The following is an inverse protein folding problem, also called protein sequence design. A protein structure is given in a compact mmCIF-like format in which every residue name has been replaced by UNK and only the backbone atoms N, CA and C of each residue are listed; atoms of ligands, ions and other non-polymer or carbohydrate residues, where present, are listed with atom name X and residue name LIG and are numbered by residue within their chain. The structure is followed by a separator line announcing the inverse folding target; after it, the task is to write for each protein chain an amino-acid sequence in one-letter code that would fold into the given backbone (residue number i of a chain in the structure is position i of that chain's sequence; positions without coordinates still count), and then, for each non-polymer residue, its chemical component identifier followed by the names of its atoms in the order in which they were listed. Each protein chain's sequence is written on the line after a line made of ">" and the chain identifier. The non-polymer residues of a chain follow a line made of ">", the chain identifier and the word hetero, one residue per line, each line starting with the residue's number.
data_IF_675134165585
#
_entry.id   IF_675134165585
#
_cell.length_a   1.000
_cell.length_b   1.000
_cell.length_c   1.000
_cell.angle_alpha   90.00
_cell.angle_beta   90.00
_cell.angle_gamma   90.00
#
_symmetry.space_group_name_H-M   'P 1'
#
loop_
_entity.id
_entity.type
_entity.pdbx_description
1 polymer ?
#
# COMPACT_ATOMS: atom_id res chain seq x y z
N UNK A 1 56.55 24.45 30.79
CA UNK A 1 57.71 25.11 29.81
C UNK A 1 57.56 26.59 29.78
N UNK A 2 57.72 27.14 30.42
CA UNK A 2 57.80 29.04 30.31
C UNK A 2 58.92 29.34 29.31
N UNK A 3 58.44 29.36 28.18
CA UNK A 3 59.42 30.30 27.10
C UNK A 3 59.17 31.86 27.04
N UNK A 4 60.15 32.00 27.68
CA UNK A 4 60.23 33.66 27.54
C UNK A 4 59.78 34.27 25.66
N UNK A 5 59.42 33.36 24.84
CA UNK A 5 59.17 33.60 23.40
C UNK A 5 57.47 33.10 23.34
N UNK A 6 57.30 32.49 24.08
CA UNK A 6 55.31 32.89 24.05
C UNK A 6 54.84 33.70 23.61
N UNK A 7 55.17 35.12 24.55
CA UNK A 7 54.73 36.57 23.78
C UNK A 7 54.99 36.83 22.47
N UNK A 8 56.05 36.36 21.76
CA UNK A 8 56.09 36.16 20.27
C UNK A 8 54.98 34.79 19.10
N UNK A 9 54.71 34.30 20.16
CA UNK A 9 53.66 33.03 19.23
C UNK A 9 53.24 33.34 18.38
N UNK A 10 52.12 34.41 18.07
CA UNK A 10 51.33 34.71 17.24
C UNK A 10 52.42 35.15 15.74
N UNK A 11 53.20 36.18 16.44
CA UNK A 11 54.30 36.47 14.99
C UNK A 11 55.04 35.48 14.23
N UNK A 12 55.68 34.73 15.06
CA UNK A 12 56.64 33.35 15.36
C UNK A 12 55.55 32.12 14.08
N UNK A 13 54.31 32.33 14.23
CA UNK A 13 53.17 31.40 13.87
C UNK A 13 52.76 31.93 12.27
N UNK A 14 52.66 33.55 12.21
CA UNK A 14 52.21 34.12 10.85
C UNK A 14 53.34 34.08 10.25
N UNK A 15 54.95 34.31 10.12
CA UNK A 15 55.95 34.22 9.77
C UNK A 15 56.03 32.94 9.14
N UNK A 16 55.86 31.77 9.68
CA UNK A 16 56.20 30.22 9.46
C UNK A 16 54.74 29.77 8.43
N UNK A 17 53.82 30.29 8.55
CA UNK A 17 52.36 30.00 8.13
C UNK A 17 52.67 30.78 6.21
N UNK A 18 53.66 31.97 6.43
CA UNK A 18 53.84 32.67 5.39
C UNK A 18 55.26 31.68 5.00
N UNK A 19 55.66 30.80 5.15
CA UNK A 19 56.43 30.06 4.16
C UNK A 19 57.54 29.95 4.81
N UNK A 20 58.36 30.88 5.79
CA UNK A 20 59.61 31.50 6.57
C UNK A 20 59.90 30.14 6.94
N UNK A 21 61.56 29.67 6.85
CA UNK A 21 62.26 28.85 7.58
C UNK A 21 62.80 28.95 8.81
N UNK A 22 62.65 27.87 9.68
CA UNK A 22 62.98 28.43 11.36
C UNK A 22 64.26 29.31 11.51
N UNK A 23 65.15 29.44 10.66
CA UNK A 23 66.53 30.40 10.52
C UNK A 23 66.35 32.02 9.85
N UNK A 24 65.15 32.01 9.37
CA UNK A 24 65.10 33.24 9.02
C UNK A 24 63.95 33.70 9.98
N UNK A 25 63.04 33.12 10.46
CA UNK A 25 61.95 33.59 11.64
C UNK A 25 63.00 33.86 12.70
N UNK A 26 63.89 33.49 13.00
CA UNK A 26 64.86 33.62 14.14
C UNK A 26 66.00 34.77 13.91
N UNK A 27 66.40 35.09 12.51
CA UNK A 27 66.75 36.25 12.47
C UNK A 27 65.93 37.36 12.51
N UNK A 28 64.59 37.48 12.02
CA UNK A 28 64.05 38.60 12.08
C UNK A 28 63.50 38.61 13.19
N UNK A 29 63.59 37.74 13.98
CA UNK A 29 62.69 38.46 16.03
C UNK A 29 64.42 38.75 16.32
N UNK A 30 65.33 38.61 16.15
CA UNK A 30 66.95 39.26 16.35
C UNK A 30 66.90 40.48 15.66
N UNK A 31 66.72 40.66 14.81
CA UNK A 31 66.43 42.36 13.84
C UNK A 31 65.50 42.92 14.41
N UNK A 32 64.27 42.76 15.17
CA UNK A 32 63.59 43.49 15.38
C UNK A 32 63.15 43.42 16.81
N UNK A 33 63.74 42.34 18.14
CA UNK A 33 63.66 42.86 18.86
C UNK A 33 64.74 42.91 19.96
N UNK A 34 65.94 42.51 19.45
CA UNK A 34 66.95 42.96 19.53
C UNK A 34 67.87 42.07 20.89
N UNK A 35 67.40 40.44 20.77
CA UNK A 35 67.17 39.62 21.30
C UNK A 35 69.23 39.00 21.30
N UNK A 36 69.23 39.45 22.66
CA UNK A 36 70.76 38.70 23.15
C UNK A 36 70.85 37.10 23.47
N UNK A 37 70.63 36.79 22.18
CA UNK A 37 70.56 34.97 22.18
C UNK A 37 71.60 34.46 20.63
N UNK A 38 72.06 33.65 20.55
CA UNK A 38 71.80 33.39 19.10
C UNK A 38 71.25 32.95 18.01
N UNK A 39 72.01 32.77 16.86
CA UNK A 39 70.30 32.32 15.77
C UNK A 39 70.25 30.60 16.14
N UNK A 40 70.79 30.07 16.32
CA UNK A 40 70.51 28.39 16.78
C UNK A 40 70.04 28.43 17.37
N UNK A 41 70.03 28.76 19.11
CA UNK A 41 69.52 28.77 19.96
C UNK A 41 68.20 29.15 19.82
N UNK A 42 67.46 30.16 19.40
CA UNK A 42 66.29 30.82 19.19
C UNK A 42 65.49 29.91 18.07
N UNK A 43 66.21 29.78 17.16
CA UNK A 43 65.63 28.29 16.01
C UNK A 43 65.12 27.35 16.92
N UNK A 44 65.70 26.49 17.55
CA UNK A 44 65.27 25.66 18.57
C UNK A 44 64.45 25.73 19.26
N UNK A 45 64.06 27.56 19.79
CA UNK A 45 62.77 27.46 20.55
C UNK A 45 61.72 27.84 19.58
N UNK A 46 61.99 28.19 18.96
CA UNK A 46 60.89 28.66 17.84
C UNK A 46 60.47 27.27 17.34
N UNK A 47 61.23 26.14 16.83
CA UNK A 47 60.80 24.81 16.51
C UNK A 47 59.71 24.50 17.32
N UNK A 48 60.24 24.57 18.79
CA UNK A 48 59.31 24.05 20.41
C UNK A 48 57.73 24.85 20.12
N UNK A 49 57.94 26.47 20.18
CA UNK A 49 56.97 27.22 20.03
C UNK A 49 55.87 26.65 18.86
N UNK A 50 56.38 26.30 17.58
CA UNK A 50 55.24 25.94 16.20
C UNK A 50 54.61 24.49 16.18
N UNK A 51 55.73 23.80 17.21
CA UNK A 51 55.35 22.53 16.91
C UNK A 51 54.15 22.48 18.68
N UNK A 52 54.48 23.66 19.72
CA UNK A 52 53.24 23.56 20.40
C UNK A 52 52.12 24.07 20.05
N UNK A 53 51.99 24.80 19.09
CA UNK A 53 51.01 25.65 18.33
C UNK A 53 50.30 24.59 17.12
N UNK A 54 51.01 23.68 16.62
CA UNK A 54 50.02 22.68 15.83
C UNK A 54 49.84 22.01 16.56
N UNK A 55 50.62 20.72 17.47
CA UNK A 55 49.97 20.32 18.64
C UNK A 55 48.18 20.58 19.00
N UNK A 56 48.17 21.92 19.08
CA UNK A 56 47.23 23.09 20.28
C UNK A 56 45.99 22.59 18.91
N UNK A 57 46.59 23.02 17.36
CA UNK A 57 45.55 23.33 16.14
C UNK A 57 44.72 21.83 15.92
N UNK A 58 45.60 21.03 16.17
CA UNK A 58 45.34 19.36 15.68
C UNK A 58 44.06 18.84 16.58
N UNK A 59 44.60 19.52 18.16
CA UNK A 59 43.73 18.70 19.29
C UNK A 59 42.53 19.24 18.85
N UNK A 60 42.38 20.85 18.61
CA UNK A 60 41.12 21.54 18.87
C UNK A 60 40.31 20.74 17.61
N UNK A 61 40.87 20.50 16.33
CA UNK A 61 40.22 20.29 14.94
C UNK A 61 39.98 18.78 15.50
N UNK A 62 40.44 17.70 16.19
CA UNK A 62 40.21 16.34 16.27
C UNK A 62 38.84 16.87 17.09
N UNK A 63 38.98 17.73 18.25
CA UNK A 63 37.64 17.50 19.06
C UNK A 63 36.31 18.52 18.51
N UNK A 64 36.54 18.89 17.91
CA UNK A 64 35.40 19.74 16.70
C UNK A 64 35.06 18.38 15.74
N UNK A 65 35.57 17.51 15.26
CA UNK A 65 35.24 16.66 14.31
C UNK A 65 34.94 15.06 14.81
N UNK A 66 35.19 15.41 16.83
CA UNK A 66 34.64 14.26 17.34
C UNK A 66 32.66 14.58 17.48
N UNK A 67 32.64 16.06 18.47
CA UNK A 67 31.98 16.93 18.63
C UNK A 67 30.62 16.47 16.84
N UNK A 68 31.14 16.90 15.71
CA UNK A 68 30.33 16.29 14.94
C UNK A 68 30.05 15.42 14.43
N UNK A 69 30.58 14.40 15.22
CA UNK A 69 30.27 12.87 15.23
C UNK A 69 29.47 12.58 15.51
N UNK A 70 29.66 13.28 16.99
CA UNK A 70 28.70 12.83 18.40
C UNK A 70 27.11 13.10 17.79
N UNK A 71 27.22 14.89 17.56
CA UNK A 71 25.75 15.59 16.66
C UNK A 71 25.28 14.31 15.78
N UNK A 72 25.97 13.90 15.05
CA UNK A 72 25.13 13.52 13.93
C UNK A 72 25.00 12.03 14.44
N UNK A 73 25.62 11.58 15.40
CA UNK A 73 25.08 10.12 16.16
C UNK A 73 23.67 10.73 17.04
N UNK A 74 23.35 11.87 17.34
CA UNK A 74 22.54 12.01 18.00
C UNK A 74 21.24 12.86 17.11
N UNK A 75 21.48 13.11 16.19
CA UNK A 75 20.43 13.51 14.93
C UNK A 75 19.77 12.30 14.54
N UNK A 76 20.98 11.22 14.11
CA UNK A 76 20.19 9.85 13.60
C UNK A 76 19.48 9.52 14.81
N UNK A 77 19.53 8.94 15.62
CA UNK A 77 19.05 8.23 16.92
C UNK A 77 17.65 9.25 17.35
N UNK A 78 17.61 10.64 17.05
CA UNK A 78 16.16 11.34 17.10
C UNK A 78 15.17 10.63 16.29
N UNK A 79 15.90 10.49 14.92
CA UNK A 79 15.27 10.47 13.53
C UNK A 79 14.51 9.02 13.84
N UNK A 80 15.82 8.23 14.36
CA UNK A 80 14.87 6.47 14.41
C UNK A 80 14.22 6.43 15.72
N UNK A 81 14.13 7.38 16.53
CA UNK A 81 13.32 7.32 17.72
C UNK A 81 11.74 8.00 17.33
N UNK A 82 12.26 9.05 16.29
CA UNK A 82 10.56 9.75 16.22
C UNK A 82 9.72 8.32 14.83
N UNK A 83 10.65 7.94 14.18
CA UNK A 83 9.88 6.78 12.87
C UNK A 83 9.05 5.65 14.31
N UNK A 84 10.41 5.62 14.99
CA UNK A 84 9.84 4.32 15.96
C UNK A 84 8.47 4.74 16.38
N UNK A 85 8.42 5.48 17.11
CA UNK A 85 7.37 6.17 17.60
C UNK A 85 6.17 6.05 17.01
N UNK A 86 6.78 6.85 16.12
CA UNK A 86 5.24 6.84 14.95
C UNK A 86 4.82 5.32 14.16
N UNK A 87 5.79 4.00 14.12
CA UNK A 87 5.18 3.21 13.63
C UNK A 87 4.71 2.06 14.92
N UNK A 88 5.08 2.85 16.31
CA UNK A 88 4.38 1.91 17.19
C UNK A 88 2.86 2.73 17.41
N UNK A 89 2.73 3.98 17.47
CA UNK A 89 1.69 4.52 17.35
C UNK A 89 0.78 4.10 16.49
N UNK A 90 1.12 4.04 15.04
CA UNK A 90 0.84 3.35 14.00
C UNK A 90 -0.57 1.94 14.63
N UNK A 91 0.71 0.98 14.78
CA UNK A 91 0.71 -0.55 15.21
C UNK A 91 0.03 -0.53 16.30
N UNK A 92 0.24 0.29 17.68
CA UNK A 92 -1.25 0.35 19.04
C UNK A 92 -2.91 0.52 18.16
N UNK A 93 -2.56 1.79 17.62
CA UNK A 93 -3.73 2.18 16.86
C UNK A 93 -4.51 1.01 16.08
N UNK A 94 -3.72 0.38 15.23
CA UNK A 94 -4.15 -0.64 14.15
C UNK A 94 -4.79 -1.74 15.55
N UNK A 95 -4.01 -2.45 16.35
CA UNK A 95 -4.25 -2.95 18.00
C UNK A 95 -5.38 -2.90 18.50
N UNK A 96 -5.57 -1.36 18.80
CA UNK A 96 -6.83 -0.77 19.56
C UNK A 96 -8.17 -0.90 18.78
N UNK A 97 -7.96 -0.68 17.34
CA UNK A 97 -8.59 -0.68 16.45
C UNK A 97 -9.80 -1.98 16.28
N UNK A 98 -8.83 -3.30 16.13
CA UNK A 98 -8.78 -4.35 16.26
C UNK A 98 -9.74 -5.05 17.06
N UNK A 99 -8.98 -4.84 18.39
CA UNK A 99 -9.75 -5.46 19.51
C UNK A 99 -11.10 -4.40 19.63
N UNK A 100 -11.19 -3.08 19.07
CA UNK A 100 -12.55 -3.01 19.48
C UNK A 100 -13.56 -3.02 18.33
N UNK A 101 -13.29 -3.49 16.98
CA UNK A 101 -13.53 -4.76 16.38
C UNK A 101 -13.82 -5.80 16.50
N UNK A 102 -13.17 -6.39 17.21
CA UNK A 102 -13.17 -8.29 17.82
C UNK A 102 -14.42 -7.81 18.84
N UNK A 103 -14.05 -7.20 19.43
CA UNK A 103 -15.18 -6.63 20.66
C UNK A 103 -16.45 -6.27 20.19
N UNK A 104 -16.94 -5.26 18.77
CA UNK A 104 -18.14 -5.28 18.11
C UNK A 104 -18.82 -6.47 17.62
N UNK A 105 -17.98 -7.22 17.26
CA UNK A 105 -18.28 -8.65 16.32
C UNK A 105 -18.63 -9.63 17.56
N UNK A 106 -18.00 -10.09 18.36
CA UNK A 106 -18.44 -10.23 19.73
C UNK A 106 -19.81 -9.82 20.34
N UNK A 107 -19.91 -8.46 20.28
CA UNK A 107 -21.59 -8.12 21.02
C UNK A 107 -22.45 -8.19 20.04
N UNK A 108 -22.54 -8.05 18.56
CA UNK A 108 -23.36 -7.86 18.01
C UNK A 108 -23.50 -9.89 17.15
N UNK A 109 -24.35 -10.41 17.66
CA UNK A 109 -24.71 -11.87 17.37
C UNK A 109 -25.69 -11.57 16.44
N UNK A 110 -24.72 -11.05 15.34
CA UNK A 110 -25.63 -11.18 13.60
C UNK A 110 -26.12 -12.59 13.39
N UNK A 111 -27.09 -12.81 14.15
CA UNK A 111 -27.93 -13.93 13.18
C UNK A 111 -27.97 -13.55 11.53
N UNK A 112 -26.88 -14.12 10.88
CA UNK A 112 -26.71 -14.11 9.38
C UNK A 112 -26.97 -15.27 9.46
N UNK A 113 -28.13 -15.38 8.80
CA UNK A 113 -28.25 -17.05 8.19
C UNK A 113 -28.20 -17.26 7.20
N UNK A 114 -26.86 -18.29 6.89
CA UNK A 114 -26.46 -18.48 5.78
C UNK A 114 -26.93 -19.94 5.22
N UNK A 115 -27.66 -19.72 3.98
CA UNK A 115 -28.25 -21.00 3.21
C UNK A 115 -27.42 -21.76 2.61
N UNK A 116 -27.74 -23.14 3.10
CA UNK A 116 -26.81 -24.71 2.41
C UNK A 116 -27.54 -24.53 1.27
N UNK A 117 -27.03 -24.95 0.35
CA UNK A 117 -27.72 -25.41 -1.16
C UNK A 117 -26.96 -26.81 -1.35
N UNK A 118 -28.28 -27.48 -2.03
CA UNK A 118 -27.41 -29.07 -2.85
C UNK A 118 -26.32 -28.85 -3.18
N UNK A 119 -24.93 -29.14 -3.28
CA UNK A 119 -24.15 -28.99 -4.31
C UNK A 119 -24.65 -30.33 -5.83
N UNK A 120 -24.33 -30.14 -6.84
CA UNK A 120 -24.55 -30.72 -7.58
C UNK A 120 -22.94 -31.57 -8.63
N UNK A 121 -21.89 -30.74 -7.99
CA UNK A 121 -20.39 -31.12 -8.00
C UNK A 121 -20.71 -30.99 -9.92
N UNK A 122 -21.46 -30.67 -10.62
CA UNK A 122 -21.49 -30.48 -12.14
C UNK A 122 -21.16 -29.65 -12.74
N UNK A 123 -21.08 -28.29 -12.01
CA UNK A 123 -21.11 -26.84 -12.54
C UNK A 123 -20.27 -25.90 -11.11
N UNK A 124 -19.23 -25.07 -11.67
CA UNK A 124 -19.40 -24.01 -10.78
C UNK A 124 -18.98 -22.55 -11.34
N UNK A 125 -19.29 -21.63 -10.71
CA UNK A 125 -19.22 -19.93 -11.06
C UNK A 125 -17.86 -19.43 -10.91
N UNK A 126 -17.54 -19.40 -11.46
CA UNK A 126 -16.00 -18.32 -10.65
C UNK A 126 -16.67 -16.81 -10.84
N UNK A 127 -16.85 -16.02 -9.74
CA UNK A 127 -17.32 -14.69 -9.54
C UNK A 127 -15.53 -14.04 -9.27
N UNK A 128 -14.90 -13.04 -10.65
CA UNK A 128 -13.83 -12.48 -10.46
C UNK A 128 -13.77 -11.25 -10.28
N UNK A 129 -13.75 -10.68 -8.74
CA UNK A 129 -13.76 -9.40 -8.62
C UNK A 129 -12.69 -8.96 -8.80
N UNK A 130 -12.15 -7.59 -9.01
CA UNK A 130 -11.01 -7.01 -9.51
C UNK A 130 -11.48 -5.44 -9.02
N UNK A 131 -9.86 -4.53 -8.73
CA UNK A 131 -9.81 -2.91 -8.74
C UNK A 131 -10.96 -2.42 -8.32
N UNK A 132 -12.04 -2.92 -7.41
CA UNK A 132 -13.01 -1.99 -7.01
C UNK A 132 -13.02 -0.71 -6.60
N UNK A 133 -11.30 -0.23 -6.25
CA UNK A 133 -11.37 1.56 -6.08
C UNK A 133 -12.45 1.92 -4.84
N UNK A 134 -12.73 1.52 -4.14
CA UNK A 134 -13.36 1.53 -3.26
C UNK A 134 -12.94 3.22 -2.39
N UNK A 135 -13.56 3.58 -2.01
CA UNK A 135 -13.59 4.85 -1.42
C UNK A 135 -12.85 6.24 -2.57
N UNK A 136 -13.08 5.86 -3.95
CA UNK A 136 -12.56 6.56 -5.12
C UNK A 136 -13.64 7.63 -5.21
N UNK A 137 -13.96 9.15 -5.88
CA UNK A 137 -14.67 9.96 -6.45
C UNK A 137 -14.26 9.86 -7.44
N UNK A 138 -14.93 10.22 -8.97
CA UNK A 138 -14.93 9.89 -9.91
C UNK A 138 -16.38 10.85 -10.23
N UNK A 139 -15.70 12.63 -10.75
CA UNK A 139 -17.15 13.01 -11.33
C UNK A 139 -16.26 13.59 -12.95
N UNK A 140 -17.01 12.25 -14.11
CA UNK A 140 -16.26 13.12 -15.07
C UNK A 140 -18.01 13.53 -15.92
N UNK A 141 -17.89 13.95 -17.00
CA UNK A 141 -19.07 13.84 -17.77
C UNK A 141 -20.07 12.56 -18.36
N UNK A 142 -18.93 11.89 -18.37
CA UNK A 142 -19.45 10.52 -18.97
C UNK A 142 -19.54 8.71 -17.79
N UNK A 143 -18.44 9.83 -16.98
CA UNK A 143 -18.60 8.39 -15.31
C UNK A 143 -18.40 9.45 -14.59
N UNK A 144 -19.25 8.43 -13.51
CA UNK A 144 -19.64 8.74 -12.10
C UNK A 144 -19.02 7.85 -11.15
N UNK A 145 -18.17 8.20 -10.05
CA UNK A 145 -18.05 6.97 -8.76
C UNK A 145 -17.96 7.40 -7.63
N UNK A 146 -18.25 6.46 -6.93
CA UNK A 146 -18.63 6.87 -5.17
C UNK A 146 -18.96 5.69 -4.70
N UNK A 147 -19.34 5.32 -3.18
CA UNK A 147 -20.10 4.50 -2.66
C UNK A 147 -21.36 3.56 -2.99
N UNK A 148 -21.84 4.39 -3.63
CA UNK A 148 -23.17 4.93 -4.06
C UNK A 148 -23.38 3.59 -5.36
N UNK A 149 -22.70 4.49 -6.34
CA UNK A 149 -22.83 3.83 -7.33
C UNK A 149 -21.94 2.51 -7.42
N UNK A 150 -20.88 2.47 -6.54
CA UNK A 150 -20.22 0.83 -6.54
C UNK A 150 -21.09 -0.08 -5.58
N UNK A 151 -22.35 0.34 -5.14
CA UNK A 151 -23.13 -0.60 -4.63
C UNK A 151 -24.13 -0.88 -5.31
N UNK A 152 -24.51 0.04 -6.36
CA UNK A 152 -25.59 -0.61 -7.53
C UNK A 152 -24.50 -1.02 -8.86
N UNK A 153 -23.43 -0.84 -9.09
CA UNK A 153 -22.52 -1.86 -10.36
C UNK A 153 -22.85 -3.15 -9.07
N UNK A 154 -22.01 -3.34 -7.80
CA UNK A 154 -22.23 -4.61 -7.19
C UNK A 154 -23.50 -5.35 -7.25
N UNK A 155 -24.66 -4.96 -7.06
CA UNK A 155 -26.19 -5.42 -7.16
C UNK A 155 -26.43 -5.98 -8.29
N UNK A 156 -25.97 -5.29 -9.64
CA UNK A 156 -26.11 -5.41 -10.79
C UNK A 156 -25.20 -6.70 -11.37
N UNK A 157 -23.88 -6.56 -10.74
CA UNK A 157 -23.32 -7.70 -10.77
C UNK A 157 -24.01 -9.06 -10.09
N UNK A 158 -24.32 -9.23 -8.84
CA UNK A 158 -24.99 -9.97 -8.69
C UNK A 158 -26.09 -10.46 -9.03
N UNK A 159 -26.75 -9.93 -9.57
CA UNK A 159 -28.07 -9.81 -10.60
C UNK A 159 -27.63 -10.65 -11.62
N UNK A 160 -26.51 -10.44 -12.77
CA UNK A 160 -26.36 -11.06 -13.64
C UNK A 160 -25.37 -12.76 -13.05
N UNK A 161 -25.21 -12.78 -12.03
CA UNK A 161 -24.65 -14.00 -11.65
C UNK A 161 -25.29 -14.82 -10.98
N UNK A 162 -26.65 -14.22 -10.65
CA UNK A 162 -28.17 -15.21 -10.41
C UNK A 162 -28.59 -15.65 -11.34
N UNK A 163 -28.45 -14.80 -12.78
CA UNK A 163 -28.89 -15.23 -13.52
C UNK A 163 -28.49 -16.97 -14.30
N UNK A 164 -27.02 -16.40 -14.50
CA UNK A 164 -25.97 -17.22 -14.97
C UNK A 164 -25.93 -18.12 -14.00
N UNK A 165 -26.20 -18.48 -12.64
CA UNK A 165 -26.61 -19.47 -11.72
C UNK A 165 -27.54 -20.40 -11.96
N UNK A 166 -28.47 -19.72 -12.03
CA UNK A 166 -30.00 -20.31 -12.21
C UNK A 166 -29.83 -21.03 -13.74
N UNK A 167 -29.47 -20.43 -14.62
CA UNK A 167 -29.56 -20.71 -16.31
C UNK A 167 -28.61 -22.11 -16.71
N UNK A 168 -27.37 -22.02 -16.03
CA UNK A 168 -26.57 -22.90 -15.94
C UNK A 168 -26.75 -24.14 -14.53
N UNK A 169 -27.71 -23.68 -13.85
CA UNK A 169 -28.08 -24.75 -12.64
C UNK A 169 -26.83 -25.21 -12.11
N UNK A 170 -25.81 -23.88 -11.54
CA UNK A 170 -24.90 -23.75 -10.93
C UNK A 170 -25.28 -23.58 -9.34
N UNK A 171 -25.19 -24.77 -8.35
CA UNK A 171 -25.40 -24.45 -6.74
C UNK A 171 -24.11 -24.11 -6.30
N UNK A 172 -23.02 -23.86 -6.80
CA UNK A 172 -22.07 -23.60 -6.47
C UNK A 172 -21.14 -22.16 -6.62
N UNK A 173 -20.76 -21.36 -6.18
CA UNK A 173 -19.72 -19.96 -6.74
C UNK A 173 -18.60 -20.11 -5.65
N UNK A 174 -17.38 -19.74 -6.43
CA UNK A 174 -16.55 -19.23 -6.30
C UNK A 174 -15.96 -18.00 -6.39
N UNK A 175 -15.96 -17.30 -5.59
CA UNK A 175 -15.39 -15.53 -5.50
C UNK A 175 -13.93 -15.15 -5.65
N UNK A 176 -13.34 -15.14 -6.56
CA UNK A 176 -12.09 -14.89 -6.43
C UNK A 176 -11.90 -13.38 -6.72
N UNK A 177 -11.08 -13.07 -5.49
CA UNK A 177 -10.76 -11.49 -5.06
C UNK A 177 -9.24 -11.21 -5.56
N UNK A 178 -9.12 -10.42 -6.57
CA UNK A 178 -7.46 -10.35 -6.98
C UNK A 178 -7.30 -9.50 -6.94
N UNK A 179 -7.57 -8.41 -5.59
CA UNK A 179 -6.74 -7.22 -5.14
C UNK A 179 -7.77 -6.14 -5.54
N UNK A 180 -6.62 -4.72 -5.01
CA UNK A 180 -7.28 -3.44 -5.19
C UNK A 180 -9.06 -3.57 -4.89
N UNK A 181 -9.26 -3.63 -3.77
CA UNK A 181 -10.43 -3.16 -3.13
C UNK A 181 -10.67 -1.73 -2.75
N UNK A 182 -9.67 -1.35 -2.28
CA UNK A 182 -9.67 0.14 -2.07
C UNK A 182 -8.87 0.73 -2.85
N UNK A 183 -9.21 2.33 -3.01
CA UNK A 183 -8.26 3.58 -3.38
C UNK A 183 -6.96 3.90 -2.97
N UNK A 184 -5.91 4.23 -3.17
CA UNK A 184 -4.89 4.52 -2.78
C UNK A 184 -4.58 5.70 -1.69
N UNK A 185 -3.98 6.26 -1.06
CA UNK A 185 -4.09 7.25 -0.24
C UNK A 185 -2.61 8.02 -0.48
N UNK A 186 -1.14 7.45 -1.28
CA UNK A 186 0.10 7.72 -0.87
C UNK A 186 0.41 9.14 -1.55
N UNK A 187 -0.57 9.43 -2.94
CA UNK A 187 -0.55 10.76 -3.40
C UNK A 187 -1.39 11.76 -3.13
N UNK A 188 -1.24 13.10 -3.42
CA UNK A 188 -1.97 14.00 -3.13
C UNK A 188 -3.22 13.60 -3.70
N UNK A 189 -3.43 13.79 -5.05
CA UNK A 189 -4.11 13.70 -5.80
C UNK A 189 -5.19 12.50 -5.56
N UNK A 190 -4.60 11.48 -5.06
CA UNK A 190 -5.59 10.35 -4.86
C UNK A 190 -6.21 10.41 -3.31
N UNK A 191 -5.41 11.11 -1.93
CA UNK A 191 -6.27 11.78 -1.24
C UNK A 191 -7.19 12.49 -1.75
N UNK A 192 -6.87 14.27 -2.39
CA UNK A 192 -7.97 14.56 -2.48
C UNK A 192 -9.30 13.94 -3.04
N UNK A 193 -9.22 13.04 -3.66
CA UNK A 193 -10.58 12.29 -4.76
C UNK A 193 -11.26 11.27 -3.65
N UNK A 194 -10.53 11.12 -2.39
CA UNK A 194 -11.17 10.24 -1.69
C UNK A 194 -12.68 10.54 -0.75
N UNK A 195 -13.83 9.59 -0.67
CA UNK A 195 -14.74 9.83 -0.54
C UNK A 195 -14.97 9.92 1.16
N UNK A 196 -13.79 9.25 1.96
CA UNK A 196 -13.36 9.34 3.02
C UNK A 196 -12.21 8.83 3.56
N UNK A 197 -11.85 8.56 5.04
CA UNK A 197 -10.11 7.88 5.36
C UNK A 197 -10.43 6.53 4.79
N UNK A 198 -9.12 6.03 4.86
CA UNK A 198 -9.14 4.44 4.68
C UNK A 198 -10.07 3.83 5.40
N UNK A 199 -9.46 4.25 6.59
CA UNK A 199 -10.20 3.34 8.36
C UNK A 199 -11.99 2.93 8.15
N UNK A 200 -12.61 4.15 7.83
CA UNK A 200 -14.11 4.52 7.52
C UNK A 200 -14.76 3.19 5.93
N UNK A 201 -13.38 3.90 5.07
CA UNK A 201 -13.79 3.05 3.63
C UNK A 201 -13.91 1.45 3.88
N UNK A 202 -12.86 0.97 4.74
CA UNK A 202 -12.37 -0.48 5.49
C UNK A 202 -13.82 -1.32 5.71
N UNK A 203 -14.63 -0.60 6.34
CA UNK A 203 -16.13 -0.49 7.10
C UNK A 203 -17.13 -0.60 6.02
N UNK A 204 -17.10 0.44 5.48
CA UNK A 204 -18.07 0.60 4.26
C UNK A 204 -17.76 -0.73 3.21
N UNK A 205 -16.63 -0.71 2.63
CA UNK A 205 -16.49 -1.57 2.18
C UNK A 205 -16.67 -2.96 2.45
N UNK A 206 -16.31 -3.58 4.10
CA UNK A 206 -16.77 -4.64 4.25
C UNK A 206 -18.71 -4.71 4.52
N UNK A 207 -19.07 -3.88 4.07
CA UNK A 207 -20.65 -3.88 4.65
C UNK A 207 -21.13 -3.87 3.03
N UNK A 208 -20.38 -3.24 1.74
CA UNK A 208 -20.87 -3.73 0.73
C UNK A 208 -20.52 -5.12 0.24
N UNK A 209 -19.20 -5.34 0.27
CA UNK A 209 -18.69 -6.91 0.23
C UNK A 209 -19.97 -7.94 0.51
N UNK A 210 -20.23 -8.01 2.35
CA UNK A 210 -20.98 -8.52 3.02
C UNK A 210 -22.07 -8.65 2.38
N UNK A 211 -23.14 -7.55 1.90
CA UNK A 211 -24.27 -7.44 1.15
C UNK A 211 -24.30 -8.39 0.15
N UNK A 212 -23.04 -8.36 -0.64
CA UNK A 212 -22.78 -8.68 -2.08
C UNK A 212 -22.76 -10.52 -1.94
N UNK A 213 -21.93 -10.53 -0.99
CA UNK A 213 -21.80 -12.29 -0.92
C UNK A 213 -22.93 -12.78 0.11
N UNK A 214 -23.91 -12.10 0.75
CA UNK A 214 -25.39 -12.49 1.36
C UNK A 214 -26.21 -12.67 0.19
N UNK A 215 -26.13 -11.51 -0.79
CA UNK A 215 -27.35 -11.92 -1.57
C UNK A 215 -27.09 -13.18 -3.09
N UNK A 216 -25.38 -13.83 -3.49
CA UNK A 216 -25.51 -14.68 -3.66
C UNK A 216 -25.67 -15.79 -3.51
N UNK A 217 -25.76 -15.88 -2.51
CA UNK A 217 -25.90 -17.11 -0.92
C UNK A 217 -27.45 -16.94 -0.90
N UNK A 218 -28.10 -16.35 -1.37
CA UNK A 218 -29.63 -16.59 -1.53
C UNK A 218 -29.85 -17.42 -2.58
N UNK A 219 -28.89 -17.56 -3.79
CA UNK A 219 -28.68 -18.72 -4.45
C UNK A 219 -28.09 -20.23 -4.60
N UNK A 220 -26.94 -20.05 -3.88
CA UNK A 220 -25.88 -20.96 -4.26
C UNK A 220 -25.03 -21.12 -2.95
N UNK A 221 -24.22 -21.98 -2.78
CA UNK A 221 -22.86 -21.97 -1.94
C UNK A 221 -22.04 -21.20 -1.92
N UNK A 222 -21.28 -20.44 -1.05
CA UNK A 222 -20.22 -19.12 -1.51
C UNK A 222 -19.08 -20.34 -0.55
N UNK A 223 -17.89 -19.68 -1.69
CA UNK A 223 -16.89 -19.79 -1.18
C UNK A 223 -15.62 -18.61 -1.82
N UNK A 224 -14.75 -18.18 -1.03
CA UNK A 224 -13.85 -16.87 -1.12
C UNK A 224 -12.54 -17.34 -0.86
N UNK A 225 -11.96 -16.62 -2.12
CA UNK A 225 -10.30 -16.89 -2.31
C UNK A 225 -9.95 -14.93 -2.55
N UNK A 226 -8.79 -14.83 -2.09
CA UNK A 226 -8.28 -13.36 -2.12
C UNK A 226 -6.93 -13.31 -2.12
N UNK A 227 -6.39 -12.56 -2.84
CA UNK A 227 -4.92 -11.91 -2.80
C UNK A 227 -5.06 -10.42 -2.74
N UNK A 228 -4.17 -9.91 -2.35
CA UNK A 228 -3.82 -8.50 -1.89
C UNK A 228 -3.19 -7.93 -3.25
N UNK A 229 -3.68 -6.39 -3.49
CA UNK A 229 -3.68 -6.03 -4.96
C UNK A 229 -2.50 -4.63 -4.36
N UNK A 230 -1.85 -3.55 -4.98
CA UNK A 230 -0.89 -2.57 -4.68
C UNK A 230 -1.43 -1.37 -4.50
N UNK A 231 -2.57 -0.74 -4.50
CA UNK A 231 -3.51 0.12 -4.20
C UNK A 231 -3.74 0.10 -2.74
N UNK A 232 -4.16 -1.11 -2.54
CA UNK A 232 -4.31 -1.35 -0.80
C UNK A 232 -3.37 -1.26 0.39
N UNK A 233 -2.58 -1.47 -0.14
CA UNK A 233 -1.40 -1.57 0.83
C UNK A 233 -1.47 -0.44 1.82
N UNK A 234 -0.56 -0.52 3.05
CA UNK A 234 -0.27 0.18 4.23
C UNK A 234 0.64 1.22 3.69
N UNK A 235 1.47 0.98 3.45
CA UNK A 235 2.80 1.52 3.12
C UNK A 235 3.29 1.87 1.50
N UNK A 236 4.58 2.98 1.86
CA UNK A 236 4.69 3.57 -0.02
C UNK A 236 5.74 2.54 -0.18
N UNK A 237 6.28 1.91 0.70
CA UNK A 237 7.55 1.16 0.22
C UNK A 237 7.99 0.08 1.57
N UNK A 238 6.97 -0.82 1.25
CA UNK A 238 7.05 -2.07 1.59
C UNK A 238 7.78 -2.93 1.17
N UNK A 239 8.55 -4.55 1.65
CA UNK A 239 9.24 -5.42 1.18
C UNK A 239 8.13 -6.40 1.02
N UNK A 240 7.42 -7.31 -0.59
CA UNK A 240 6.80 -8.20 -1.22
C UNK A 240 6.07 -8.93 -0.09
N UNK A 241 6.52 -9.50 0.80
CA UNK A 241 6.41 -10.17 1.80
C UNK A 241 5.02 -9.77 2.68
N UNK A 242 5.74 -8.36 3.15
CA UNK A 242 4.93 -7.84 4.62
C UNK A 242 3.34 -6.70 3.38
N UNK A 243 3.63 -6.63 2.06
CA UNK A 243 2.48 -6.12 0.94
C UNK A 243 1.08 -7.20 1.57
N UNK A 244 1.31 -8.11 1.35
CA UNK A 244 0.45 -9.69 1.48
C UNK A 244 -0.73 -9.39 2.37
N UNK A 245 0.20 -8.70 3.40
CA UNK A 245 -0.96 -8.80 5.42
C UNK A 245 -1.07 -7.65 5.91
N UNK A 246 0.10 -6.81 5.58
CA UNK A 246 -0.09 -5.00 6.14
C UNK A 246 -0.87 -4.39 4.40
N UNK A 247 -1.90 -4.53 4.58
CA UNK A 247 -2.91 -4.34 3.23
C UNK A 247 -4.22 -4.12 3.43
N UNK A 248 -4.79 -3.88 3.11
CA UNK A 248 -6.74 -3.42 3.49
C UNK A 248 -7.36 -4.43 2.59
N UNK A 249 -6.91 -5.06 1.89
CA UNK A 249 -7.56 -6.35 1.29
C UNK A 249 -7.73 -7.32 2.57
N UNK A 250 -6.17 -7.31 2.94
CA UNK A 250 -6.07 -8.61 3.76
C UNK A 250 -7.23 -8.05 4.63
N UNK A 251 -7.35 -6.90 5.33
CA UNK A 251 -8.15 -6.67 6.69
C UNK A 251 -9.74 -6.69 6.10
N UNK A 252 -9.84 -6.53 4.83
CA UNK A 252 -11.35 -6.53 4.83
C UNK A 252 -12.00 -8.02 4.61
N UNK A 253 -11.25 -8.42 3.79
CA UNK A 253 -11.48 -9.88 4.10
C UNK A 253 -10.84 -10.65 5.42
N UNK A 254 -10.73 -10.53 6.31
CA UNK A 254 -10.21 -11.25 7.49
C UNK A 254 -11.66 -10.85 8.41
N UNK A 255 -11.92 -9.69 8.31
CA UNK A 255 -13.39 -9.23 8.88
C UNK A 255 -14.39 -9.93 8.45
N UNK A 256 -14.49 -9.88 6.76
CA UNK A 256 -15.71 -10.91 6.30
C UNK A 256 -15.94 -12.02 6.78
N UNK A 257 -14.34 -12.91 6.86
CA UNK A 257 -14.08 -14.12 7.12
C UNK A 257 -14.55 -14.18 8.53
N UNK A 258 -14.79 -13.32 10.02
CA UNK A 258 -15.01 -12.90 11.13
C UNK A 258 -16.74 -13.07 10.71
N UNK A 259 -17.39 -12.59 10.09
CA UNK A 259 -18.55 -12.08 9.96
C UNK A 259 -19.30 -12.87 9.34
N UNK A 260 -19.31 -13.94 8.80
CA UNK A 260 -19.70 -15.24 7.33
C UNK A 260 -19.10 -16.12 8.10
N UNK A 261 -19.00 -16.86 9.32
CA UNK A 261 -18.42 -17.69 9.61
C UNK A 261 -18.61 -19.17 9.10
N UNK A 262 -19.43 -18.95 8.73
CA UNK A 262 -20.42 -20.39 8.03
C UNK A 262 -19.98 -20.73 6.17
N UNK A 263 -19.01 -19.38 6.00
CA UNK A 263 -19.28 -19.40 4.55
C UNK A 263 -17.15 -20.02 4.20
N UNK A 264 -16.86 -20.81 3.47
CA UNK A 264 -15.79 -20.73 3.47
C UNK A 264 -14.73 -19.92 2.64
N UNK A 265 -13.77 -19.39 3.49
CA UNK A 265 -12.47 -18.21 3.36
C UNK A 265 -11.57 -19.10 3.14
N UNK A 266 -10.71 -19.08 1.91
CA UNK A 266 -9.23 -19.74 1.43
C UNK A 266 -8.53 -18.33 1.36
N UNK A 267 -7.57 -18.28 1.61
CA UNK A 267 -6.35 -17.44 2.30
C UNK A 267 -4.87 -17.85 1.92
N UNK A 268 -4.28 -16.94 1.31
CA UNK A 268 -2.77 -17.87 0.92
C UNK A 268 -1.89 -16.88 2.06
N UNK A 269 -2.19 -15.77 2.49
CA UNK A 269 -1.16 -14.79 3.62
C UNK A 269 -0.43 -14.49 1.87
N UNK A 270 -0.37 -14.88 0.95
CA UNK A 270 0.59 -14.37 -0.08
C UNK A 270 0.08 -13.54 -1.19
N UNK A 271 1.11 -13.19 -2.45
CA UNK A 271 0.09 -12.71 -3.52
C UNK A 271 -0.52 -13.59 -4.31
N UNK A 272 -0.01 -14.33 -4.20
CA UNK A 272 -0.16 -15.32 -5.14
C UNK A 272 -1.50 -16.64 -4.39
N UNK A 273 -2.22 -17.00 -4.85
CA UNK A 273 -3.18 -18.26 -3.99
C UNK A 273 -3.57 -18.88 -6.18
N UNK A 274 -2.97 -20.25 -5.81
CA UNK A 274 -3.52 -21.31 -6.38
C UNK A 274 -5.01 -22.02 -5.69
N UNK A 275 -6.33 -21.99 -6.40
CA UNK A 275 -7.34 -22.90 -6.37
C UNK A 275 -7.65 -23.67 -6.86
N UNK A 276 -8.19 -25.18 -6.61
CA UNK A 276 -8.55 -26.38 -7.33
C UNK A 276 -10.41 -25.88 -7.67
N UNK A 277 -10.58 -25.70 -8.60
CA UNK A 277 -12.23 -25.55 -9.32
C UNK A 277 -12.68 -26.02 -10.03
N UNK A 278 -13.67 -27.15 -9.93
CA UNK A 278 -14.45 -28.29 -10.99
C UNK A 278 -13.20 -28.44 -11.50
N UNK A 279 -11.87 -29.87 -10.82
CA UNK A 279 -10.81 -29.83 -11.28
C UNK A 279 -9.92 -29.07 -12.30
N UNK A 280 -9.93 -27.70 -11.88
CA UNK A 280 -8.76 -26.92 -12.63
C UNK A 280 -7.90 -26.33 -11.83
N UNK A 281 -6.68 -26.15 -12.02
CA UNK A 281 -5.96 -25.70 -10.95
C UNK A 281 -6.04 -23.48 -11.38
N UNK A 282 -6.67 -23.25 -10.35
CA UNK A 282 -6.65 -21.25 -11.28
C UNK A 282 -5.70 -20.31 -10.62
N UNK A 283 -4.81 -20.16 -10.77
CA UNK A 283 -3.67 -18.97 -10.49
C UNK A 283 -4.46 -17.53 -9.77
N UNK A 284 -5.08 -17.37 -8.74
CA UNK A 284 -5.67 -15.88 -8.55
C UNK A 284 -4.05 -14.69 -8.34
N UNK A 285 -3.70 -13.63 -8.84
CA UNK A 285 -3.05 -12.57 -8.52
C UNK A 285 -3.29 -11.63 -8.90
N UNK A 286 -2.76 -10.15 -8.33
CA UNK A 286 -3.53 -9.37 -8.87
C UNK A 286 -2.63 -8.61 -9.93
N UNK A 287 -1.25 -9.09 -10.07
CA UNK A 287 -1.19 -8.73 -11.55
C UNK A 287 0.43 -7.58 -10.93
N UNK A 288 0.67 -6.79 -10.48
CA UNK A 288 1.58 -5.95 -10.24
C UNK A 288 2.79 -6.39 -10.21
N UNK A 289 2.62 -7.77 -10.02
CA UNK A 289 4.07 -8.41 -9.76
C UNK A 289 4.59 -9.01 -10.65
N UNK A 290 3.92 -8.73 -12.16
CA UNK A 290 4.47 -8.69 -12.89
C UNK A 290 4.87 -7.54 -13.76
N UNK A 291 6.11 -7.53 -14.28
CA UNK A 291 6.17 -6.68 -15.39
C UNK A 291 5.47 -6.06 -16.63
N UNK A 292 5.10 -7.24 -17.35
CA UNK A 292 4.22 -7.07 -18.31
C UNK A 292 3.17 -8.36 -18.35
N UNK A 293 2.38 -8.56 -19.17
CA UNK A 293 1.55 -9.43 -18.90
C UNK A 293 1.73 -10.23 -20.35
N UNK A 294 2.74 -10.53 -21.06
CA UNK A 294 3.36 -11.16 -21.94
C UNK A 294 3.26 -12.80 -22.50
N UNK A 295 3.29 -13.10 -23.63
CA UNK A 295 3.37 -14.70 -23.13
C UNK A 295 4.80 -15.48 -23.00
N UNK A 296 5.60 -14.33 -23.09
CA UNK A 296 7.22 -14.51 -21.94
C UNK A 296 6.70 -14.43 -21.35
N UNK A 297 6.17 -14.11 -20.04
CA UNK A 297 6.03 -13.83 -18.78
C UNK A 297 5.23 -14.88 -18.42
N UNK A 298 3.96 -15.56 -18.94
CA UNK A 298 3.17 -16.29 -18.41
C UNK A 298 3.80 -17.47 -18.60
N UNK A 299 5.03 -18.07 -19.83
CA UNK A 299 5.80 -18.99 -19.97
C UNK A 299 6.32 -19.02 -18.45
N UNK A 300 6.69 -18.03 -17.71
CA UNK A 300 7.66 -18.35 -16.78
C UNK A 300 6.57 -18.58 -15.31
N UNK A 301 5.72 -17.96 -15.30
CA UNK A 301 5.08 -18.22 -14.20
C UNK A 301 4.72 -19.63 -14.64
N UNK A 302 3.53 -20.45 -15.74
CA UNK A 302 3.91 -21.70 -15.83
C UNK A 302 5.26 -22.59 -15.58
N UNK A 303 5.91 -22.38 -15.93
CA UNK A 303 7.28 -23.26 -15.26
C UNK A 303 7.25 -23.02 -14.25
N UNK A 304 7.38 -22.11 -13.35
CA UNK A 304 7.71 -21.94 -11.66
C UNK A 304 6.63 -22.73 -11.28
N UNK A 305 5.71 -23.07 -11.52
CA UNK A 305 4.37 -23.97 -10.94
C UNK A 305 5.02 -25.39 -10.77
N UNK A 306 4.84 -25.76 -12.24
CA UNK A 306 5.01 -26.93 -12.89
C UNK A 306 6.33 -28.13 -12.34
N UNK A 307 7.68 -26.97 -12.06
CA UNK A 307 8.62 -26.94 -11.33
C UNK A 307 8.05 -28.07 -9.94
N UNK A 308 6.83 -27.26 -9.33
CA UNK A 308 6.63 -27.71 -8.13
C UNK A 308 5.76 -28.59 -8.38
N UNK A 309 5.47 -29.43 -9.61
CA UNK A 309 4.22 -30.06 -10.03
C UNK A 309 2.82 -29.74 -9.96
N UNK A 310 2.64 -28.36 -9.85
CA UNK A 310 1.41 -27.82 -10.19
C UNK A 310 1.58 -27.80 -11.50
N UNK A 311 0.29 -27.88 -12.20
CA UNK A 311 -0.31 -27.71 -13.69
C UNK A 311 -1.35 -26.58 -13.65
N UNK A 312 -1.11 -25.48 -13.99
CA UNK A 312 -2.03 -24.42 -14.00
C UNK A 312 -2.92 -24.78 -15.10
N UNK A 313 -4.33 -24.60 -15.43
CA UNK A 313 -4.74 -24.65 -16.20
C UNK A 313 -5.58 -22.60 -17.11
N UNK A 314 -5.49 -22.03 -15.90
CA UNK A 314 -5.38 -20.20 -16.17
C UNK A 314 -5.14 -19.41 -15.28
N UNK A 315 -5.19 -18.53 -15.38
CA UNK A 315 -4.66 -17.39 -14.12
C UNK A 315 -5.73 -16.22 -14.68
N UNK A 316 -6.00 -15.87 -13.23
CA UNK A 316 -6.89 -14.70 -13.34
C UNK A 316 -6.19 -13.76 -12.34
N UNK A 317 -6.57 -12.24 -13.05
CA UNK A 317 -5.54 -11.25 -12.38
C UNK A 317 -6.52 -9.65 -12.80
N UNK A 318 -6.21 -8.98 -12.12
CA UNK A 318 -6.70 -7.32 -12.30
C UNK A 318 -5.69 -6.27 -12.99
N UNK A 319 -5.33 -5.39 -12.34
CA UNK A 319 -4.10 -4.25 -11.96
C UNK A 319 -4.43 -3.05 -13.31
N UNK A 320 -4.21 -3.61 -14.82
CA UNK A 320 -4.63 -2.73 -15.41
C UNK A 320 -6.17 -2.63 -15.64
N UNK A 321 -7.06 -2.58 -15.35
CA UNK A 321 -8.39 -1.90 -15.64
C UNK A 321 -9.03 -2.55 -16.98
N UNK A 322 -8.40 -3.29 -17.54
CA UNK A 322 -9.06 -3.29 -19.02
C UNK A 322 -9.45 -5.11 -18.90
N UNK A 323 -10.31 -5.37 -19.13
CA UNK A 323 -10.38 -6.63 -19.26
C UNK A 323 -10.04 -7.48 -21.14
N UNK A 324 -9.32 -8.80 -20.54
CA UNK A 324 -8.78 -9.37 -21.69
C UNK A 324 -8.71 -11.03 -21.18
N UNK A 325 -9.38 -11.33 -22.12
CA UNK A 325 -9.92 -12.97 -21.76
C UNK A 325 -8.88 -13.84 -22.84
N UNK A 326 -7.82 -14.53 -22.79
CA UNK A 326 -7.64 -15.14 -23.16
C UNK A 326 -7.56 -17.16 -22.87
N UNK A 327 -6.97 -18.17 -23.34
CA UNK A 327 -7.10 -19.62 -22.71
C UNK A 327 -6.17 -19.48 -21.54
N UNK A 328 -5.50 -18.74 -21.42
CA UNK A 328 -4.57 -19.32 -20.10
C UNK A 328 -4.71 -17.64 -18.98
N UNK A 329 -4.81 -16.82 -19.67
CA UNK A 329 -4.93 -15.06 -18.79
C UNK A 329 -6.65 -14.47 -19.20
N UNK A 330 -6.92 -14.56 -17.61
CA UNK A 330 -8.07 -13.81 -17.43
C UNK A 330 -8.21 -12.25 -16.93
N UNK A 331 -7.77 -11.34 -16.89
CA UNK A 331 -7.75 -9.95 -16.39
C UNK A 331 -9.06 -9.59 -16.55
N UNK A 332 -9.26 -9.17 -15.05
CA UNK A 332 -10.79 -8.41 -14.48
C UNK A 332 -10.35 -6.84 -15.51
N UNK A 333 -11.53 -6.19 -15.41
CA UNK A 333 -11.69 -4.43 -15.56
C UNK A 333 -11.95 -4.17 -14.20
N UNK A 334 -11.84 -2.91 -13.98
CA UNK A 334 -11.76 -2.14 -12.79
C UNK A 334 -13.98 -1.88 -12.64
N UNK A 335 -14.18 -1.54 -11.44
CA UNK A 335 -14.99 -1.61 -11.09
C UNK A 335 -15.58 0.32 -11.19
N UNK A 336 -14.45 0.88 -11.23
CA UNK A 336 -14.36 2.35 -11.32
C UNK A 336 -14.99 2.77 -13.10
N UNK A 337 -14.57 1.98 -13.83
CA UNK A 337 -14.66 2.17 -14.94
C UNK A 337 -13.27 3.55 -15.21
N UNK A 338 -13.54 4.39 -16.21
CA UNK A 338 -12.52 5.48 -16.47
C UNK A 338 -12.49 6.42 -15.57
N UNK A 339 -11.43 6.61 -14.91
CA UNK A 339 -10.75 8.23 -14.07
C UNK A 339 -10.13 8.89 -15.04
N UNK A 340 -9.59 10.22 -13.86
CA UNK A 340 -9.05 11.20 -14.49
C UNK A 340 -7.54 10.88 -14.43
N UNK A 341 -7.10 10.17 -13.81
CA UNK A 341 -5.43 9.28 -13.92
C UNK A 341 -5.71 8.33 -15.67
N UNK A 342 -6.42 7.45 -15.21
CA UNK A 342 -6.56 6.97 -17.01
C UNK A 342 -6.42 7.32 -17.97
N UNK A 343 -7.48 8.34 -18.13
CA UNK A 343 -7.45 9.15 -19.42
C UNK A 343 -6.14 9.99 -19.50
N UNK A 344 -5.94 10.57 -18.19
CA UNK A 344 -5.24 12.10 -18.72
C UNK A 344 -3.80 11.60 -18.73
N UNK A 345 -3.47 10.44 -17.84
CA UNK A 345 -1.37 9.91 -18.22
C UNK A 345 -1.29 8.92 -18.60
N UNK A 346 -2.78 7.98 -19.02
CA UNK A 346 -2.51 6.23 -19.60
C UNK A 346 -3.02 6.51 -21.08
N UNK A 347 -4.09 7.68 -21.45
CA UNK A 347 -4.85 7.55 -22.38
C UNK A 347 -5.80 6.28 -22.72
N UNK A 348 -6.12 5.84 -21.75
CA UNK A 348 -7.21 4.80 -21.19
C UNK A 348 -8.56 5.04 -20.72
N UNK A 349 -9.39 4.28 -21.55
CA UNK A 349 -10.70 4.96 -21.36
C UNK A 349 -11.60 3.68 -20.93
N UNK A 350 -11.39 2.81 -20.23
CA UNK A 350 -12.01 1.49 -20.01
C UNK A 350 -13.49 1.80 -19.20
N UNK A 351 -14.43 0.91 -19.44
CA UNK A 351 -15.59 0.96 -19.20
C UNK A 351 -15.70 -0.02 -17.93
N UNK A 352 -16.67 0.53 -17.15
CA UNK A 352 -16.17 -0.99 -15.25
C UNK A 352 -17.34 -1.75 -16.09
N UNK A 353 -16.52 -2.47 -15.68
CA UNK A 353 -17.08 -4.51 -15.53
C UNK A 353 -15.91 -5.69 -14.75
N UNK A 354 -17.26 -6.60 -14.85
CA UNK A 354 -16.16 -7.80 -13.79
C UNK A 354 -16.28 -9.16 -14.63
N UNK A 355 -15.58 -10.31 -14.58
CA UNK A 355 -15.94 -11.32 -15.14
C UNK A 355 -16.83 -12.58 -14.40
N UNK A 356 -17.08 -13.47 -14.91
CA UNK A 356 -17.86 -14.57 -14.76
C UNK A 356 -17.32 -15.50 -15.58
N UNK A 357 -16.77 -16.72 -14.92
CA UNK A 357 -16.12 -17.99 -15.66
C UNK A 357 -17.41 -18.88 -15.29
N UNK A 358 -17.58 -19.95 -16.17
CA UNK A 358 -18.30 -21.02 -16.25
C UNK A 358 -17.85 -22.35 -16.35
N UNK A 359 -17.42 -22.99 -15.14
CA UNK A 359 -16.95 -24.20 -14.96
C UNK A 359 -17.86 -25.05 -15.30
N UNK A 360 -18.09 -26.09 -16.37
CA UNK A 360 -18.55 -27.24 -16.51
C UNK A 360 -18.00 -28.16 -17.82
N UNK A 361 -18.37 -29.48 -17.19
CA UNK A 361 -17.97 -30.61 -17.85
C UNK A 361 -16.54 -30.72 -18.70
N UNK A 362 -15.43 -30.07 -17.47
CA UNK A 362 -14.19 -29.77 -18.22
C UNK A 362 -14.19 -28.62 -19.13
N UNK A 363 -15.00 -28.35 -19.39
CA UNK A 363 -15.20 -26.74 -20.28
C UNK A 363 -15.15 -25.08 -19.34
N UNK A 364 -14.66 -24.27 -20.04
CA UNK A 364 -14.61 -23.01 -19.34
C UNK A 364 -15.67 -22.41 -20.24
N UNK A 365 -16.29 -21.03 -19.70
CA UNK A 365 -17.14 -20.05 -20.62
C UNK A 365 -16.98 -19.00 -19.77
N UNK A 366 -16.69 -17.73 -20.93
CA UNK A 366 -16.37 -16.40 -20.09
C UNK A 366 -16.98 -15.59 -19.93
N UNK A 367 -17.66 -14.57 -19.37
CA UNK A 367 -18.69 -13.74 -19.97
C UNK A 367 -17.79 -12.33 -18.68
N UNK A 368 -17.92 -10.95 -19.85
CA UNK A 368 -17.84 -9.99 -19.57
C UNK A 368 -19.21 -9.23 -18.95
N UNK A 369 -19.04 -8.71 -18.00
CA UNK A 369 -20.60 -8.14 -17.43
C UNK A 369 -20.11 -6.32 -17.51
N UNK A 370 -20.70 -5.69 -18.28
CA UNK A 370 -20.80 -4.46 -18.33
C UNK A 370 -21.85 -3.91 -17.18
N UNK A 371 -20.89 -2.92 -16.44
CA UNK A 371 -21.46 -2.39 -15.24
C UNK A 371 -21.64 -0.98 -15.04
N UNK A 372 -21.23 -0.31 -16.39
CA UNK A 372 -20.92 1.33 -16.67
C UNK A 372 -22.49 2.05 -16.39
N UNK A 373 -23.71 1.19 -16.82
CA UNK A 373 -24.81 1.97 -16.46
C UNK A 373 -25.09 1.26 -15.39
N UNK A 374 -26.03 1.69 -14.90
CA UNK A 374 -26.77 1.08 -13.73
C UNK A 374 -28.18 1.23 -13.25
N UNK A 375 -28.68 1.51 -14.58
CA UNK A 375 -30.01 2.16 -14.64
C UNK A 375 -31.27 0.89 -14.08
N UNK A 376 -32.21 1.96 -13.22
CA UNK A 376 -32.94 -0.22 -12.82
C UNK A 376 -32.39 -0.52 -11.09
N UNK A 377 -30.96 -0.12 -10.87
CA UNK A 377 -30.54 -0.86 -9.33
C UNK A 377 -30.88 0.54 -8.32
N UNK A 378 -30.87 0.40 -7.75
CA UNK A 378 -31.12 0.77 -6.61
C UNK A 378 -29.74 0.79 -5.38
N UNK A 379 -28.86 -0.16 -5.70
CA UNK A 379 -27.98 -0.69 -4.47
C UNK A 379 -28.20 -1.74 -2.96
N UNK A 380 -27.17 -1.60 -2.59
CA UNK A 380 -27.51 -1.80 -1.37
C UNK A 380 -28.11 -1.04 -0.41
N UNK A 381 -28.62 -1.60 0.68
CA UNK A 381 -28.71 -0.26 1.79
C UNK A 381 -27.59 0.24 2.36
N UNK A 382 -26.82 1.01 2.38
CA UNK A 382 -25.17 1.91 2.94
C UNK A 382 -25.52 2.89 2.95
N UNK A 383 -26.79 3.88 2.93
CA UNK A 383 -26.82 5.43 3.48
C UNK A 383 -26.74 5.52 5.16
N UNK A 384 -27.24 4.70 5.87
CA UNK A 384 -26.87 4.95 7.18
C UNK A 384 -25.17 4.74 7.72
N UNK A 385 -24.39 4.10 6.82
CA UNK A 385 -23.40 3.40 6.95
C UNK A 385 -22.46 4.80 6.58
N UNK A 386 -22.66 5.63 4.87
CA UNK A 386 -22.19 6.27 4.54
C UNK A 386 -22.38 7.62 5.53
N UNK A 387 -23.53 7.95 6.37
CA UNK A 387 -23.54 9.09 7.28
C UNK A 387 -22.95 8.85 8.41
N UNK A 388 -22.64 7.62 8.97
CA UNK A 388 -22.06 7.46 10.40
C UNK A 388 -20.60 7.84 9.75
N UNK A 389 -20.07 7.71 8.99
CA UNK A 389 -18.69 7.46 8.74
C UNK A 389 -18.43 8.93 7.48
N UNK A 390 -19.17 9.67 7.25
CA UNK A 390 -19.13 10.81 6.85
C UNK A 390 -18.82 11.06 5.61
N UNK A 391 -19.16 9.90 4.72
CA UNK A 391 -18.46 9.31 3.07
C UNK A 391 -19.03 10.59 2.36
N UNK A 392 -18.48 11.26 1.55
CA UNK A 392 -18.50 12.35 0.19
C UNK A 392 -19.29 11.33 -0.45
N UNK A 393 -20.19 12.00 -1.36
CA UNK A 393 -20.82 11.58 -2.66
C UNK A 393 -20.46 12.23 -3.49
N UNK A 394 -20.42 12.10 -4.75
CA UNK A 394 -20.84 13.11 -6.45
C UNK A 394 -21.79 13.54 -6.83
N UNK A 395 -22.88 12.83 -5.66
CA UNK A 395 -24.34 13.61 -6.03
C UNK A 395 -24.94 14.89 -5.04
N UNK A 396 -23.92 14.78 -4.05
CA UNK A 396 -23.65 15.57 -3.25
C UNK A 396 -23.00 17.07 -2.87
N UNK A 397 -23.36 18.08 -3.37
CA UNK A 397 -22.83 19.85 -2.90
C UNK A 397 -22.56 19.68 -2.12
N UNK A 398 -21.46 19.95 -1.27
CA UNK A 398 -21.37 19.75 0.26
C UNK A 398 -21.55 21.40 0.79
N UNK A 399 -22.54 21.20 1.78
CA UNK A 399 -22.38 21.94 3.24
C UNK A 399 -20.90 21.18 4.01
N UNK A 400 -20.56 23.10 3.41
CA UNK A 400 -18.92 22.91 4.78
C UNK A 400 -18.88 22.92 5.92
N UNK A 401 -20.12 23.15 6.48
CA UNK A 401 -20.16 22.86 8.40
C UNK A 401 -21.03 21.62 8.89
N UNK A 402 -20.93 21.34 9.00
CA UNK A 402 -22.10 20.25 9.88
C UNK A 402 -21.59 20.50 11.45
N UNK A 403 -23.05 21.89 12.25
CA UNK A 403 -22.98 21.34 13.19
C UNK A 403 -23.63 20.20 13.79
N UNK A 404 -23.13 19.89 15.29
CA UNK A 404 -23.98 19.31 16.08
C UNK A 404 -23.95 19.64 17.13
N UNK A 405 -25.38 19.37 17.42
CA UNK A 405 -25.73 20.49 18.66
C UNK A 405 -26.51 19.17 19.55
N UNK A 406 -25.62 19.52 20.58
CA UNK A 406 -25.87 18.01 21.89
C UNK A 406 -26.56 19.18 22.74
N UNK A 407 -27.93 18.22 23.11
CA UNK A 407 -28.55 18.93 24.01
C UNK A 407 -28.35 17.89 25.34
N UNK A 408 -27.78 18.07 26.75
CA UNK A 408 -28.13 17.14 27.75
C UNK A 408 -29.13 17.10 28.62
#
# INVERSE_FOLDING_TARGET
>A
MESKYLEYKDEIVALFWDGNGYQTIAQHLIDKYHFKTTKESLRRRIKDVIQYVIADKEIVEYNIKLAKNNQKQADLNRIKNKSFREHSRIENALVAYNDEIIKLLKTESLKTSIRKHKSNNKSVLIVHISDLHLNELVDLKHNKYDFKIASKRLQKFAHHIKRYSKFEECNDIFIAITGDLLNSDRRVEEKLSMATNRASATFLGVHLLKNFILDLNSVANISVGCVSGNESRAYEYGFTDIIATDNYDFTIFSILKLLLPEIKFVTSGALELVVEVNNHNVLLIHGHTLRKMDSNIIAKVVSKYSRNGIILDFMICGHLHETMITDFLCRGSSLVGANAYSEKALNLSSRAAQNIYIMKNNERHDIRVDLQHTTGFKGYPINNELSSYNAKSVEKTYKKQTIFKIII
#
